data_IF_627599837578
#
_entry.id   IF_627599837578
#
_cell.length_a   1.000
_cell.length_b   1.000
_cell.length_c   1.000
_cell.angle_alpha   90.00
_cell.angle_beta   90.00
_cell.angle_gamma   90.00
#
_symmetry.space_group_name_H-M   'P 1'
#
loop_
_entity.id
_entity.type
_entity.pdbx_description
1 polymer ?
#
# COMPACT_ATOMS: atom_id res chain seq x y z
N UNK A 1 -12.29 9.95 9.99
CA UNK A 1 -11.04 8.85 10.29
C UNK A 1 -11.72 7.23 9.61
N UNK A 2 -11.54 6.68 9.10
CA UNK A 2 -11.87 5.51 9.05
C UNK A 2 -11.73 4.62 10.59
N UNK A 3 -13.05 3.98 10.79
CA UNK A 3 -13.10 3.46 12.45
C UNK A 3 -13.07 1.58 11.66
N UNK A 4 -11.92 1.07 12.36
CA UNK A 4 -11.99 -0.59 11.32
C UNK A 4 -12.68 -1.01 13.10
N UNK A 5 -14.30 -1.81 12.73
CA UNK A 5 -14.66 -2.28 13.73
C UNK A 5 -14.44 -4.10 13.03
N UNK A 6 -14.34 -4.77 11.89
CA UNK A 6 -13.94 -5.88 11.67
C UNK A 6 -13.25 -5.85 10.80
N UNK A 7 -12.14 -7.23 10.40
CA UNK A 7 -11.24 -7.28 9.33
C UNK A 7 -10.90 -8.57 9.53
N UNK A 8 -10.63 -9.38 8.21
CA UNK A 8 -11.04 -10.68 7.94
C UNK A 8 -10.46 -11.17 6.88
N UNK A 9 -9.40 -12.01 6.98
CA UNK A 9 -8.71 -12.41 5.94
C UNK A 9 -9.61 -13.33 5.14
N UNK A 10 -9.83 -12.98 3.47
CA UNK A 10 -10.56 -13.49 2.58
C UNK A 10 -10.53 -14.62 2.03
N UNK A 11 -8.99 -14.20 1.01
CA UNK A 11 -8.45 -15.27 0.01
C UNK A 11 -6.96 -14.64 0.05
N UNK A 12 -6.45 -15.36 -0.54
CA UNK A 12 -4.89 -14.96 -1.10
C UNK A 12 -4.81 -15.50 -2.50
N UNK A 13 -4.91 -14.83 -3.46
CA UNK A 13 -4.67 -15.63 -4.98
C UNK A 13 -3.24 -15.28 -5.71
N UNK A 14 -3.26 -16.15 -6.37
CA UNK A 14 -2.26 -16.46 -7.16
C UNK A 14 -2.07 -15.95 -8.95
N UNK A 15 -3.55 -16.30 -9.20
CA UNK A 15 -4.22 -16.09 -10.00
C UNK A 15 -5.51 -15.05 -10.51
N UNK A 16 -5.23 -13.72 -11.27
CA UNK A 16 -6.22 -13.00 -11.30
C UNK A 16 -7.51 -13.09 -11.28
N UNK A 17 -8.14 -14.51 -12.26
CA UNK A 17 -9.18 -15.32 -12.88
C UNK A 17 -9.78 -15.31 -10.84
N UNK A 18 -8.88 -15.45 -9.93
CA UNK A 18 -9.44 -15.88 -8.86
C UNK A 18 -9.87 -14.44 -7.79
N UNK A 19 -9.83 -13.35 -8.36
CA UNK A 19 -10.31 -12.36 -7.36
C UNK A 19 -11.86 -12.18 -7.19
N UNK A 20 -11.66 -11.49 -5.91
CA UNK A 20 -12.88 -11.47 -5.67
C UNK A 20 -14.07 -10.96 -6.35
N UNK A 21 -15.00 -11.42 -6.61
CA UNK A 21 -15.96 -11.03 -7.83
C UNK A 21 -16.92 -9.71 -7.21
N UNK A 22 -17.31 -9.37 -6.72
CA UNK A 22 -17.76 -8.23 -5.68
C UNK A 22 -16.49 -7.63 -5.64
N UNK A 23 -16.86 -5.69 -6.72
CA UNK A 23 -16.75 -4.86 -6.79
C UNK A 23 -16.38 -3.69 -5.59
N UNK A 24 -16.29 -4.40 -4.64
CA UNK A 24 -15.75 -3.18 -3.56
C UNK A 24 -14.54 -2.53 -3.44
N UNK A 25 -14.91 -1.58 -2.97
CA UNK A 25 -13.52 -0.53 -3.27
C UNK A 25 -12.46 -0.79 -2.26
N UNK A 26 -11.04 -0.57 -3.23
CA UNK A 26 -9.58 -1.34 -2.77
C UNK A 26 -9.13 0.01 -2.20
N UNK A 27 -8.34 -0.49 -1.15
CA UNK A 27 -7.00 0.29 -0.85
C UNK A 27 -5.83 -0.59 -0.61
N UNK A 28 -4.90 -0.83 -1.71
CA UNK A 28 -4.20 -1.27 -2.25
C UNK A 28 -2.56 -1.37 -1.04
N UNK A 29 -1.65 -2.14 -0.88
CA UNK A 29 -0.79 -2.29 0.40
C UNK A 29 0.45 -2.75 -0.15
N UNK A 30 1.43 -1.89 -0.77
CA UNK A 30 2.75 -1.86 -1.88
C UNK A 30 4.07 -1.61 -0.83
N UNK A 31 4.98 -2.09 -1.47
CA UNK A 31 6.47 -2.29 -0.63
C UNK A 31 7.45 -2.85 -0.72
N UNK A 32 8.36 -2.67 -0.30
CA UNK A 32 9.78 -3.68 -0.94
C UNK A 32 9.20 -5.03 0.21
N UNK A 33 9.62 -6.09 0.34
CA UNK A 33 9.83 -7.29 1.13
C UNK A 33 10.44 -6.71 2.72
N UNK A 34 9.74 -7.41 3.32
CA UNK A 34 10.40 -7.08 4.72
C UNK A 34 10.65 -4.92 5.17
N UNK A 35 9.57 -4.18 4.59
CA UNK A 35 9.92 -3.12 4.77
C UNK A 35 8.57 -2.98 6.07
N UNK A 36 7.73 -3.83 6.34
CA UNK A 36 6.84 -3.93 7.56
C UNK A 36 5.15 -4.01 7.16
N UNK A 37 5.01 -3.86 5.74
CA UNK A 37 3.66 -4.31 5.05
C UNK A 37 2.43 -4.81 6.24
N UNK A 38 2.77 -6.28 6.39
CA UNK A 38 2.33 -6.99 6.91
C UNK A 38 1.59 -6.47 8.82
N UNK A 39 2.86 -6.07 9.29
CA UNK A 39 3.10 -5.32 10.58
C UNK A 39 2.03 -4.39 10.55
N UNK A 40 1.98 -3.51 9.39
CA UNK A 40 1.31 -2.10 9.52
C UNK A 40 -0.22 -2.06 9.43
N UNK A 41 -0.76 -3.01 8.82
CA UNK A 41 -1.86 -3.91 8.51
C UNK A 41 -2.60 -4.47 9.96
N UNK A 42 -1.55 -5.32 10.13
CA UNK A 42 -1.89 -5.75 11.54
C UNK A 42 -1.97 -4.51 12.74
N UNK A 43 -1.16 -3.73 12.32
CA UNK A 43 -1.49 -2.26 13.74
C UNK A 43 -2.79 -1.54 12.90
N UNK A 44 -2.80 -1.08 11.82
CA UNK A 44 -4.41 -0.82 11.20
C UNK A 44 -5.68 -1.15 11.56
N UNK A 45 -5.49 -2.45 11.59
CA UNK A 45 -6.63 -3.39 11.63
C UNK A 45 -6.87 -3.57 13.54
N UNK A 46 -5.97 -3.12 14.17
CA UNK A 46 -6.00 -3.47 15.96
C UNK A 46 -5.68 -5.36 16.05
N UNK A 47 -5.27 -5.93 14.66
CA UNK A 47 -5.33 -7.38 14.95
C UNK A 47 -3.90 -8.05 15.17
N UNK A 48 -3.21 -8.87 15.64
CA UNK A 48 -2.08 -9.66 16.22
C UNK A 48 -1.50 -10.69 14.92
N UNK A 49 -2.35 -11.04 14.10
CA UNK A 49 -1.94 -12.24 13.12
C UNK A 49 -2.90 -12.11 12.11
N UNK A 50 -3.68 -10.81 11.54
CA UNK A 50 -4.77 -10.99 10.40
C UNK A 50 -3.70 -11.09 9.05
N UNK A 51 -2.32 -9.93 9.09
CA UNK A 51 -1.57 -10.23 8.03
C UNK A 51 -0.17 -10.96 8.39
N UNK A 52 -0.44 -12.02 7.81
CA UNK A 52 1.24 -12.98 8.10
C UNK A 52 2.28 -12.52 7.51
N UNK A 53 3.53 -11.91 8.02
CA UNK A 53 4.89 -12.22 7.62
C UNK A 53 5.46 -13.31 6.87
N UNK A 54 5.35 -13.21 5.83
CA UNK A 54 6.18 -14.40 5.67
C UNK A 54 7.16 -14.13 5.25
N UNK A 55 8.47 -14.77 5.79
CA UNK A 55 9.78 -14.60 6.17
C UNK A 55 10.34 -15.57 5.49
N UNK A 56 9.93 -16.25 4.36
CA UNK A 56 10.67 -17.74 3.58
C UNK A 56 10.57 -16.97 2.15
N UNK A 57 11.66 -16.54 1.49
CA UNK A 57 11.48 -16.37 0.66
C UNK A 57 11.63 -17.64 -0.63
N UNK A 58 10.42 -17.39 -1.45
CA UNK A 58 10.36 -18.37 -2.72
C UNK A 58 8.93 -19.27 -2.69
N UNK A 59 7.97 -18.56 -1.93
CA UNK A 59 6.53 -19.43 -1.71
C UNK A 59 5.95 -18.07 -2.92
N UNK A 60 4.76 -19.00 -3.85
CA UNK A 60 4.09 -18.27 -4.68
C UNK A 60 3.33 -16.97 -4.08
N UNK A 61 3.77 -15.62 -4.56
CA UNK A 61 3.63 -14.34 -3.42
C UNK A 61 2.11 -13.79 -4.40
N UNK A 62 1.46 -14.49 -3.28
CA UNK A 62 0.05 -14.39 -3.44
C UNK A 62 -0.55 -12.53 -3.49
N UNK A 63 -1.33 -12.20 -3.60
CA UNK A 63 -2.09 -10.88 -3.56
C UNK A 63 -3.41 -11.64 -2.27
N UNK A 64 -3.17 -11.11 -1.12
CA UNK A 64 -4.09 -11.34 -0.37
C UNK A 64 -5.41 -10.26 0.08
N UNK A 65 -6.46 -10.49 0.12
CA UNK A 65 -7.50 -9.86 0.36
C UNK A 65 -8.17 -9.83 1.88
N UNK A 66 -8.32 -8.84 2.39
CA UNK A 66 -8.86 -8.53 3.75
C UNK A 66 -9.77 -8.30 3.55
N UNK A 67 -11.40 -7.96 3.91
CA UNK A 67 -12.32 -7.77 4.01
C UNK A 67 -12.06 -6.76 5.26
N UNK A 68 -12.97 -5.56 5.27
CA UNK A 68 -13.05 -4.32 6.43
C UNK A 68 -14.28 -4.07 6.41
N UNK A 69 -14.65 -3.81 7.46
CA UNK A 69 -15.86 -3.23 7.89
C UNK A 69 -17.22 -4.21 6.96
N UNK A 70 -16.99 -5.25 6.08
CA UNK A 70 -17.91 -5.96 4.97
C UNK A 70 -17.98 -4.55 3.87
N UNK A 71 -17.50 -3.58 3.68
CA UNK A 71 -17.67 -2.60 2.90
C UNK A 71 -16.47 -2.01 1.89
N UNK A 72 -15.59 -2.61 2.25
CA UNK A 72 -14.06 -2.66 1.37
C UNK A 72 -12.82 -3.14 1.21
N UNK A 73 -11.96 -3.48 1.19
CA UNK A 73 -11.03 -4.47 0.64
C UNK A 73 -9.40 -3.42 0.97
N UNK A 74 -8.95 -4.45 1.83
CA UNK A 74 -7.68 -3.86 1.98
C UNK A 74 -6.72 -4.87 0.96
N UNK A 75 -5.91 -4.74 0.37
CA UNK A 75 -5.22 -5.55 -0.71
C UNK A 75 -4.04 -5.24 -0.77
N UNK A 76 -3.35 -6.87 -0.22
CA UNK A 76 -2.04 -6.94 0.44
C UNK A 76 -0.99 -7.45 -1.22
N UNK A 77 -0.62 -6.39 -1.54
CA UNK A 77 0.12 -6.86 -2.71
C UNK A 77 1.42 -7.78 -2.61
N UNK A 78 2.00 -8.44 -3.43
CA UNK A 78 3.26 -9.18 -3.23
C UNK A 78 4.46 -7.91 -3.12
N UNK A 79 5.61 -8.28 -1.95
CA UNK A 79 6.38 -7.06 -2.02
C UNK A 79 7.56 -7.27 -3.19
N UNK A 80 8.24 -6.55 -3.14
CA UNK A 80 8.97 -6.38 -4.34
C UNK A 80 10.85 -6.04 -3.90
N UNK A 81 11.60 -6.50 -4.40
CA UNK A 81 13.25 -6.04 -4.12
C UNK A 81 13.79 -7.08 -3.03
N UNK A 82 13.75 -8.59 -3.46
CA UNK A 82 14.18 -9.75 -3.16
C UNK A 82 15.54 -9.73 -3.91
N UNK A 83 16.62 -9.80 -2.74
CA UNK A 83 18.17 -9.56 -3.19
C UNK A 83 18.36 -10.94 -4.00
N UNK A 84 17.87 -11.94 -4.12
CA UNK A 84 18.16 -13.24 -4.47
C UNK A 84 17.69 -14.05 -4.97
N UNK A 85 16.11 -13.36 -6.23
CA UNK A 85 15.53 -14.04 -6.92
C UNK A 85 15.91 -14.51 -8.07
N UNK A 86 15.55 -15.27 -9.22
CA UNK A 86 15.50 -15.49 -10.44
C UNK A 86 15.21 -14.45 -11.42
N UNK A 87 15.69 -14.02 -12.55
CA UNK A 87 14.85 -12.72 -13.02
C UNK A 87 13.53 -13.65 -13.57
N UNK A 88 13.64 -14.60 -13.77
CA UNK A 88 11.75 -15.22 -14.33
C UNK A 88 11.11 -14.79 -13.09
N UNK A 89 11.14 -15.12 -11.96
CA UNK A 89 10.29 -14.04 -10.74
C UNK A 89 10.25 -13.02 -10.73
N UNK A 90 11.19 -12.18 -10.84
CA UNK A 90 11.33 -11.02 -10.69
C UNK A 90 10.18 -9.87 -11.75
N UNK A 91 10.17 -10.83 -13.35
CA UNK A 91 9.40 -10.65 -14.94
C UNK A 91 7.75 -11.42 -14.36
N UNK A 92 7.90 -12.10 -13.92
CA UNK A 92 6.46 -12.72 -13.24
C UNK A 92 6.03 -11.58 -12.43
N UNK A 93 6.72 -11.47 -11.07
CA UNK A 93 6.06 -10.17 -10.28
C UNK A 93 5.69 -9.12 -11.35
N UNK A 94 6.70 -8.40 -12.01
CA UNK A 94 6.11 -7.06 -12.31
C UNK A 94 4.92 -7.29 -13.62
N UNK A 95 4.64 -8.82 -14.07
CA UNK A 95 3.77 -8.72 -15.06
C UNK A 95 2.22 -9.17 -13.81
N UNK A 96 1.82 -9.75 -13.16
CA UNK A 96 1.10 -9.66 -11.54
C UNK A 96 0.59 -8.67 -11.55
N UNK A 97 1.56 -7.52 -11.21
CA UNK A 97 1.60 -6.14 -10.80
C UNK A 97 0.83 -5.39 -11.79
N UNK A 98 1.55 -5.46 -13.20
CA UNK A 98 0.99 -4.60 -14.24
C UNK A 98 -0.82 -5.05 -14.53
N UNK A 99 -0.80 -6.62 -14.51
CA UNK A 99 -2.11 -7.31 -15.22
C UNK A 99 -3.29 -6.82 -13.94
N UNK A 100 -2.74 -6.94 -12.50
CA UNK A 100 -3.22 -6.46 -11.41
C UNK A 100 -3.98 -4.57 -11.58
N UNK A 101 -3.41 -3.92 -12.13
CA UNK A 101 -3.42 -2.53 -12.16
C UNK A 101 -4.24 -2.15 -13.40
N UNK A 102 -4.18 -3.27 -14.43
CA UNK A 102 -4.92 -2.70 -15.74
C UNK A 102 -6.35 -3.48 -15.54
N UNK A 103 -6.62 -4.17 -14.74
CA UNK A 103 -8.10 -5.33 -14.89
C UNK A 103 -9.38 -3.95 -14.16
N UNK A 104 -9.44 -2.42 -14.08
CA UNK A 104 -10.66 -1.45 -14.11
C UNK A 104 -11.54 -1.89 -13.02
N UNK A 105 -10.66 -2.76 -11.93
CA UNK A 105 -11.43 -2.37 -10.86
C UNK A 105 -11.00 -1.01 -9.97
N UNK A 106 -12.44 -0.51 -8.85
CA UNK A 106 -12.14 0.82 -8.53
C UNK A 106 -11.25 0.43 -7.34
N UNK A 107 -9.70 1.15 -7.56
CA UNK A 107 -9.15 1.29 -6.54
C UNK A 107 -8.91 2.82 -5.90
N UNK A 108 -9.08 2.96 -4.92
CA UNK A 108 -9.30 4.09 -3.81
C UNK A 108 -7.99 4.52 -3.64
N UNK A 109 -6.74 4.35 -3.38
CA UNK A 109 -5.76 4.57 -2.76
C UNK A 109 -4.44 3.57 -3.25
N UNK A 110 -3.63 3.61 -3.28
CA UNK A 110 -2.40 2.70 -2.66
C UNK A 110 -1.79 3.66 -1.85
N UNK A 111 -1.27 2.47 -1.02
CA UNK A 111 -0.32 2.83 0.48
C UNK A 111 0.96 2.35 0.10
N UNK A 112 1.95 3.52 -0.31
CA UNK A 112 3.47 2.56 -0.79
C UNK A 112 4.50 3.07 0.25
N UNK A 113 4.61 1.96 0.51
CA UNK A 113 5.53 1.68 1.95
C UNK A 113 7.13 2.01 1.42
N UNK A 114 7.86 2.79 2.26
CA UNK A 114 9.13 2.73 2.32
C UNK A 114 10.02 2.98 3.25
N UNK A 115 11.33 2.31 3.82
CA UNK A 115 11.90 2.30 5.20
C UNK A 115 12.44 4.15 5.32
N UNK A 116 11.76 4.49 6.50
CA UNK A 116 12.30 5.90 6.72
C UNK A 116 13.39 5.96 6.40
N UNK A 117 14.46 4.90 6.85
CA UNK A 117 15.93 4.98 6.88
C UNK A 117 16.84 4.73 5.90
N UNK A 118 15.79 4.91 4.73
CA UNK A 118 16.57 5.33 3.25
C UNK A 118 16.13 5.68 2.69
N UNK A 119 16.87 6.15 1.62
CA UNK A 119 16.08 6.89 0.16
C UNK A 119 15.41 5.67 -0.46
N UNK A 120 14.12 6.02 -1.58
CA UNK A 120 13.58 5.67 -1.90
C UNK A 120 14.44 4.86 -3.75
N UNK A 121 14.08 3.25 -3.67
CA UNK A 121 14.37 2.11 -4.12
C UNK A 121 14.48 2.62 -5.50
N UNK A 122 15.51 2.35 -6.85
CA UNK A 122 14.61 2.43 -7.86
C UNK A 122 13.06 1.42 -8.18
N UNK A 123 13.11 0.73 -7.34
CA UNK A 123 11.71 -0.28 -7.47
C UNK A 123 10.74 0.45 -7.10
N UNK A 124 10.93 1.16 -5.66
CA UNK A 124 9.84 2.15 -5.57
C UNK A 124 9.30 2.74 -6.23
N UNK A 125 10.41 3.86 -7.26
CA UNK A 125 9.77 5.10 -8.23
C UNK A 125 9.18 4.26 -9.66
N UNK A 126 9.83 3.43 -9.37
CA UNK A 126 9.63 2.31 -11.09
C UNK A 126 7.53 1.66 -10.04
N UNK A 127 7.83 1.66 -9.48
CA UNK A 127 6.21 1.21 -8.90
C UNK A 127 5.31 2.74 -8.48
N UNK A 128 5.73 4.25 -8.76
CA UNK A 128 5.03 5.17 -8.22
C UNK A 128 4.58 5.53 -9.72
N UNK A 129 6.11 5.64 -10.86
CA UNK A 129 4.99 5.91 -12.30
C UNK A 129 4.11 4.56 -12.59
N UNK A 130 4.31 3.62 -11.99
CA UNK A 130 3.15 2.97 -12.38
C UNK A 130 1.70 3.32 -11.86
N UNK A 131 1.94 3.63 -10.63
CA UNK A 131 0.49 4.51 -9.71
C UNK A 131 0.23 5.24 -10.64
N UNK A 132 1.14 6.05 -11.15
CA UNK A 132 1.09 7.41 -11.67
C UNK A 132 0.34 7.65 -13.24
N UNK A 133 0.98 5.95 -14.18
CA UNK A 133 0.65 5.74 -15.13
C UNK A 133 -1.24 5.28 -15.36
N UNK A 134 -1.31 4.47 -14.39
CA UNK A 134 -2.74 3.81 -14.36
C UNK A 134 -3.72 4.91 -13.20
N UNK A 135 -3.73 6.09 -13.51
CA UNK A 135 -4.02 7.34 -12.25
C UNK A 135 -4.99 6.37 -10.54
N UNK A 136 -3.42 5.96 -10.23
CA UNK A 136 -3.65 5.67 -8.82
C UNK A 136 -3.61 6.41 -8.02
N UNK A 137 -4.04 7.39 -7.21
CA UNK A 137 -3.28 7.83 -6.20
C UNK A 137 -2.62 7.54 -5.23
N UNK A 138 -2.12 8.14 -4.53
CA UNK A 138 -0.99 6.99 -3.49
C UNK A 138 -0.35 8.03 -2.09
N UNK A 139 -0.32 7.26 -1.27
CA UNK A 139 0.32 7.80 -0.08
C UNK A 139 1.54 7.00 0.16
N UNK A 140 2.38 7.79 0.16
CA UNK A 140 3.71 7.62 0.70
C UNK A 140 3.77 7.36 2.62
N UNK A 141 4.00 6.47 2.80
CA UNK A 141 4.22 5.54 3.94
C UNK A 141 5.55 5.16 4.89
N UNK A 142 6.25 6.03 5.18
CA UNK A 142 7.97 6.19 5.67
C UNK A 142 7.53 5.32 7.58
N UNK A 143 7.89 3.67 6.92
CA UNK A 143 7.93 3.00 7.74
C UNK A 143 9.09 2.85 8.93
N UNK A 144 8.93 1.96 10.34
CA UNK A 144 10.15 2.34 11.13
C UNK A 144 10.50 3.19 11.47
N UNK A 145 9.67 4.32 11.53
CA UNK A 145 10.47 5.78 12.07
C UNK A 145 10.56 6.11 13.31
N UNK A 146 10.25 4.70 14.29
CA UNK A 146 10.46 4.80 15.85
C UNK A 146 11.97 4.27 15.75
N UNK A 147 12.96 4.03 14.32
CA UNK A 147 14.23 4.00 14.34
C UNK A 147 15.26 5.28 14.07
N UNK A 148 14.70 6.11 14.24
CA UNK A 148 15.42 7.24 13.75
C UNK A 148 15.26 8.66 14.78
N UNK A 149 16.32 9.00 15.30
CA UNK A 149 15.38 10.14 15.60
C UNK A 149 14.98 11.33 15.44
N UNK A 150 14.26 11.93 16.37
CA UNK A 150 13.00 13.14 15.94
C UNK A 150 13.43 13.95 14.51
N UNK A 151 14.94 14.57 15.11
CA UNK A 151 15.31 15.72 14.26
C UNK A 151 15.75 15.03 12.68
N UNK A 152 16.51 13.55 12.73
CA UNK A 152 16.51 12.96 11.48
C UNK A 152 15.01 12.25 10.70
N UNK A 153 14.18 12.00 11.50
CA UNK A 153 13.29 11.79 11.15
C UNK A 153 12.30 12.97 10.38
N UNK A 154 12.22 14.27 11.25
CA UNK A 154 12.23 15.17 10.55
C UNK A 154 12.55 15.76 9.00
N UNK A 155 14.22 15.81 9.12
CA UNK A 155 14.83 15.63 7.60
C UNK A 155 14.50 14.96 6.65
N UNK A 156 14.43 13.62 6.85
CA UNK A 156 13.83 12.93 5.99
C UNK A 156 12.35 13.07 5.51
N UNK A 157 11.38 13.28 6.33
CA UNK A 157 10.56 13.60 5.53
C UNK A 157 10.65 15.38 5.34
N UNK A 158 11.20 16.05 5.21
CA UNK A 158 11.15 17.34 4.16
C UNK A 158 12.04 16.55 3.07
N UNK A 159 12.91 15.71 2.66
CA UNK A 159 13.64 15.56 1.96
C UNK A 159 12.88 14.60 1.00
N UNK A 160 12.22 13.88 1.41
CA UNK A 160 10.55 13.44 0.44
C UNK A 160 9.61 14.26 0.08
N UNK A 161 9.28 15.39 1.11
CA UNK A 161 8.38 16.13 0.22
C UNK A 161 8.92 16.99 -0.69
N UNK A 162 10.39 17.36 -0.75
CA UNK A 162 11.15 18.43 -1.87
C UNK A 162 11.24 17.17 -3.24
N UNK A 163 11.51 15.70 -2.81
CA UNK A 163 11.80 15.01 -3.99
C UNK A 163 11.00 14.77 -4.66
N UNK A 164 9.59 14.62 -3.93
CA UNK A 164 8.34 14.15 -4.81
C UNK A 164 7.37 15.76 -4.93
N UNK A 165 7.74 16.45 -5.01
CA UNK A 165 6.96 18.02 -4.97
C UNK A 165 5.89 17.87 -5.94
N UNK A 166 6.63 17.54 -7.03
CA UNK A 166 5.75 17.98 -8.53
C UNK A 166 4.55 16.84 -8.14
N UNK A 167 4.68 15.23 -7.58
CA UNK A 167 3.88 14.24 -8.04
C UNK A 167 2.33 14.58 -6.43
N UNK A 168 3.28 15.35 -5.39
CA UNK A 168 2.33 16.03 -4.07
C UNK A 168 1.38 17.29 -4.78
N UNK A 169 1.88 18.08 -5.42
CA UNK A 169 1.33 19.00 -6.32
C UNK A 169 0.49 18.55 -7.38
N UNK A 170 0.30 18.17 -8.21
CA UNK A 170 -0.19 17.35 -8.97
C UNK A 170 -1.23 16.57 -8.52
N UNK A 171 -1.47 16.35 -7.47
CA UNK A 171 -2.33 15.15 -6.88
C UNK A 171 -2.05 14.14 -6.74
N UNK A 172 -1.52 13.22 -7.48
CA UNK A 172 -1.04 12.08 -7.48
C UNK A 172 -0.45 11.44 -6.10
N UNK A 173 0.46 11.58 -5.27
CA UNK A 173 0.57 11.88 -4.14
C UNK A 173 -0.12 12.15 -2.97
N UNK A 174 -0.48 11.71 -2.24
CA UNK A 174 -1.97 12.39 -1.32
C UNK A 174 -1.19 12.51 -0.32
N UNK A 175 0.20 12.39 0.27
CA UNK A 175 1.20 13.07 1.07
C UNK A 175 2.07 11.82 1.84
N UNK A 176 3.06 12.30 2.38
CA UNK A 176 3.61 11.42 3.05
C UNK A 176 3.71 11.46 4.73
N UNK A 177 3.33 9.94 5.34
CA UNK A 177 3.39 9.67 6.31
C UNK A 177 4.66 9.05 7.19
N UNK A 178 5.07 9.48 8.52
CA UNK A 178 5.59 8.54 8.96
C UNK A 178 4.97 7.86 9.72
N UNK A 179 5.67 6.44 10.03
CA UNK A 179 4.45 5.37 10.46
C UNK A 179 5.29 4.52 11.64
N UNK A 180 5.12 4.08 12.66
CA UNK A 180 5.79 3.03 13.68
C UNK A 180 4.25 1.93 14.03
N UNK A 181 4.95 0.78 13.66
CA UNK A 181 4.20 -0.22 14.06
C UNK A 181 4.08 -0.18 15.82
N UNK A 182 5.35 0.03 16.20
CA UNK A 182 5.48 -0.76 17.55
C UNK A 182 4.83 1.02 18.31
N UNK A 183 5.12 1.80 18.00
CA UNK A 183 4.60 3.18 18.98
C UNK A 183 2.88 3.22 18.56
N UNK A 184 2.87 3.00 17.33
CA UNK A 184 1.40 3.62 16.52
C UNK A 184 1.39 4.56 16.13
N UNK A 185 2.73 5.67 16.11
CA UNK A 185 2.61 6.72 15.27
C UNK A 185 2.22 6.85 14.09
N UNK A 186 1.32 7.57 13.67
CA UNK A 186 1.19 7.92 11.68
C UNK A 186 -0.04 7.03 11.67
N UNK A 187 -0.42 6.15 12.64
CA UNK A 187 -1.99 5.33 12.42
C UNK A 187 -3.02 6.14 12.54
N UNK A 188 -3.57 7.09 13.10
CA UNK A 188 -4.28 8.55 13.00
C UNK A 188 -4.53 9.21 11.51
N UNK A 189 -3.27 9.57 11.08
CA UNK A 189 -2.88 10.58 10.03
C UNK A 189 -2.95 9.55 8.76
N UNK A 190 -2.94 8.22 8.86
CA UNK A 190 -3.32 7.61 7.60
C UNK A 190 -4.37 6.90 7.30
N UNK A 191 -5.46 6.57 8.45
CA UNK A 191 -6.85 6.41 8.16
C UNK A 191 -7.11 7.41 8.36
N UNK A 192 -7.27 8.42 8.50
CA UNK A 192 -7.60 9.79 8.01
C UNK A 192 -7.64 10.34 6.55
N UNK A 193 -6.57 9.76 5.90
CA UNK A 193 -6.03 10.00 4.15
C UNK A 193 -7.19 8.90 3.62
N UNK A 194 -6.79 7.79 4.19
CA UNK A 194 -7.84 6.60 4.01
C UNK A 194 -9.02 7.03 3.22
N UNK A 195 -9.70 7.14 4.92
CA UNK A 195 -11.19 8.17 4.69
C UNK A 195 -11.45 9.27 3.76
N UNK A 196 -10.51 9.77 3.76
CA UNK A 196 -10.99 11.10 3.12
C UNK A 196 -11.59 10.54 1.18
N UNK A 197 -9.82 9.75 0.58
CA UNK A 197 -10.45 8.95 -0.73
C UNK A 197 -11.51 8.21 -0.89
N UNK A 198 -11.91 7.19 0.33
CA UNK A 198 -13.19 6.57 0.57
C UNK A 198 -14.38 7.56 0.34
N UNK A 199 -14.43 8.34 0.89
CA UNK A 199 -15.56 9.35 0.59
C UNK A 199 -15.40 10.25 -0.79
N UNK A 200 -14.45 10.39 -1.03
CA UNK A 200 -14.50 11.05 -2.45
C UNK A 200 -14.74 10.23 -3.64
N UNK A 201 -14.50 9.18 -3.51
CA UNK A 201 -14.65 8.25 -4.41
C UNK A 201 -15.93 7.79 -4.72
N UNK A 202 -17.17 8.45 -3.82
CA UNK A 202 -18.44 7.47 -3.54
C UNK A 202 -19.04 8.84 -4.58
N UNK A 203 -18.20 9.38 -4.90
CA UNK A 203 -19.18 10.66 -5.43
C UNK A 203 -19.16 10.55 -7.47
N UNK A 204 -18.24 10.01 -8.13
CA UNK A 204 -18.38 9.61 -9.49
C UNK A 204 -18.95 8.54 -10.10
N UNK A 205 -19.87 7.74 -9.46
CA UNK A 205 -20.84 7.03 -9.80
C UNK A 205 -22.27 7.12 -10.47
N UNK A 206 -22.50 8.79 -10.47
CA UNK A 206 -23.63 9.35 -10.24
C UNK A 206 -23.87 9.79 -11.29
N UNK A 207 -23.09 9.86 -12.72
CA UNK A 207 -22.92 10.49 -13.55
C UNK A 207 -22.64 9.88 -15.43
N UNK A 208 -23.43 8.57 -15.52
CA UNK A 208 -23.54 7.95 -16.46
C UNK A 208 -24.94 7.71 -16.55
N UNK A 209 -25.51 8.92 -17.61
CA UNK A 209 -27.04 8.87 -17.81
C UNK A 209 -26.51 9.08 -19.69
#
# INVERSE_FOLDING_TARGET
MLKIHSAEFLQGVTDLRRLPKNELREVLFIGRSNVGKSTLLNKLCNRRNLARSSSTPGKTREINYYLINNELYFVDLPGYGYAKVPEQMRAGWKKLIEEFLKRGFPITLAIQLIDARQDPTPLDLMMMDWLEYYEVPYLLVLTKSDKLPVSKLGKQVDAYKVRFEKNLSEGFCSGIVPFSSVSGDGRNDLLKIVNGHLKNSGGRQKEAV
#
